data_IF_966106862699
#
_entry.id   IF_966106862699
#
_cell.length_a   1.000
_cell.length_b   1.000
_cell.length_c   1.000
_cell.angle_alpha   90.00
_cell.angle_beta   90.00
_cell.angle_gamma   90.00
#
_symmetry.space_group_name_H-M   'P 1'
#
loop_
_entity.id
_entity.type
_entity.pdbx_description
1 polymer ?
#
# COMPACT_ATOMS: atom_id res chain seq x y z
N UNK A 1 -26.76 -0.20 16.95
CA UNK A 1 -25.21 -0.79 16.71
C UNK A 1 -25.01 -1.87 16.19
N UNK A 2 -24.29 -2.18 15.35
CA UNK A 2 -24.00 -3.23 15.01
C UNK A 2 -22.49 -4.23 15.99
N UNK A 3 -23.13 -5.41 16.64
CA UNK A 3 -21.91 -5.97 17.08
C UNK A 3 -20.77 -7.08 16.39
N UNK A 4 -19.76 -6.72 17.32
CA UNK A 4 -18.54 -7.60 16.74
C UNK A 4 -18.91 -8.90 17.07
N UNK A 5 -18.41 -9.61 15.53
CA UNK A 5 -18.81 -11.35 15.76
C UNK A 5 -17.54 -11.24 16.58
N UNK A 6 -18.11 -12.13 18.00
CA UNK A 6 -17.10 -12.87 18.86
C UNK A 6 -16.63 -13.79 18.79
N UNK A 7 -15.27 -14.22 18.56
CA UNK A 7 -14.75 -15.49 18.35
C UNK A 7 -15.19 -16.16 16.74
N UNK A 8 -14.90 -15.02 15.58
CA UNK A 8 -15.50 -15.78 14.70
C UNK A 8 -14.81 -17.02 14.20
N UNK A 9 -15.05 -18.05 13.19
CA UNK A 9 -14.33 -19.40 12.88
C UNK A 9 -12.90 -19.21 11.78
N UNK A 10 -12.52 -17.44 11.92
CA UNK A 10 -11.55 -17.38 11.50
C UNK A 10 -10.70 -16.44 11.82
N UNK A 11 -9.40 -15.57 11.73
CA UNK A 11 -8.51 -14.65 11.87
C UNK A 11 -8.61 -13.36 11.23
N UNK A 12 -8.73 -12.26 11.89
CA UNK A 12 -8.63 -11.12 11.06
C UNK A 12 -7.48 -10.37 10.82
N UNK A 13 -6.82 -10.51 9.38
CA UNK A 13 -5.54 -10.56 9.08
C UNK A 13 -5.88 -8.69 8.66
N UNK A 14 -5.23 -7.61 8.87
CA UNK A 14 -4.76 -6.26 8.52
C UNK A 14 -3.70 -6.13 7.87
N UNK A 15 -4.06 -6.15 6.24
CA UNK A 15 -2.99 -6.31 5.59
C UNK A 15 -2.73 -4.42 4.80
N UNK A 16 -3.04 -3.47 5.40
CA UNK A 16 -2.17 -2.13 5.48
C UNK A 16 -2.38 -1.25 6.56
N UNK A 17 -1.22 -1.54 7.37
CA UNK A 17 -1.04 -1.45 8.55
C UNK A 17 0.20 -0.42 8.73
N UNK A 18 0.21 0.81 8.95
CA UNK A 18 1.11 1.65 8.48
C UNK A 18 1.77 1.94 10.13
N UNK A 19 3.35 2.09 9.61
CA UNK A 19 4.22 1.88 10.89
C UNK A 19 5.26 2.85 10.47
N UNK A 20 6.64 3.47 11.31
CA UNK A 20 7.21 4.50 11.07
C UNK A 20 8.79 4.30 12.08
N UNK A 21 9.90 4.59 11.80
CA UNK A 21 10.87 4.35 13.13
C UNK A 21 10.79 5.59 12.93
N UNK A 22 11.28 5.92 14.78
CA UNK A 22 11.34 7.08 15.32
C UNK A 22 12.05 7.68 14.59
N UNK A 23 13.39 7.46 14.26
CA UNK A 23 14.36 8.12 13.41
C UNK A 23 14.22 8.81 12.16
N UNK A 24 13.31 8.08 11.26
CA UNK A 24 12.27 8.41 10.51
C UNK A 24 11.59 9.81 10.31
N UNK A 25 10.73 9.76 11.55
CA UNK A 25 9.50 10.63 12.02
C UNK A 25 10.69 11.82 12.36
N UNK A 26 12.21 11.77 13.57
CA UNK A 26 12.84 12.84 13.40
C UNK A 26 13.21 13.45 12.57
N UNK A 27 13.42 12.63 11.21
CA UNK A 27 14.43 13.27 10.08
C UNK A 27 12.99 13.95 9.54
N UNK A 28 11.82 13.80 9.23
CA UNK A 28 11.09 14.47 8.54
C UNK A 28 10.30 16.01 9.58
N UNK A 29 10.57 15.58 10.68
CA UNK A 29 10.75 16.49 11.97
C UNK A 29 11.63 17.83 11.13
N UNK A 30 12.81 17.30 10.94
CA UNK A 30 13.97 18.40 10.62
C UNK A 30 13.81 18.71 9.12
N UNK A 31 13.36 17.90 8.07
CA UNK A 31 13.15 18.74 6.88
C UNK A 31 11.79 19.48 6.94
N UNK A 32 10.99 19.19 7.67
CA UNK A 32 9.76 20.01 7.55
C UNK A 32 10.34 21.80 8.40
N UNK A 33 11.15 21.89 9.16
CA UNK A 33 11.90 22.96 9.92
C UNK A 33 12.84 23.54 8.94
N UNK A 34 13.54 22.86 8.33
CA UNK A 34 14.87 23.18 7.63
C UNK A 34 14.16 23.16 5.71
N UNK A 35 13.31 23.08 5.65
CA UNK A 35 12.86 22.83 4.17
C UNK A 35 13.49 22.57 3.19
N UNK A 36 14.48 21.76 3.14
CA UNK A 36 15.71 21.28 2.23
C UNK A 36 14.66 20.46 1.06
N UNK A 37 13.42 19.59 1.49
CA UNK A 37 13.17 18.70 0.58
C UNK A 37 12.15 19.60 -0.34
N UNK A 38 12.25 19.86 -1.84
CA UNK A 38 11.16 20.25 -2.49
C UNK A 38 9.62 19.54 -2.90
N UNK A 39 9.23 18.87 -1.68
CA UNK A 39 8.36 18.06 -2.23
C UNK A 39 6.71 18.88 -1.38
N UNK A 40 5.78 19.66 -2.35
CA UNK A 40 4.94 20.46 -1.27
C UNK A 40 3.87 19.67 -0.98
N UNK A 41 3.36 18.30 -1.56
CA UNK A 41 2.98 17.04 -0.68
C UNK A 41 2.80 16.97 0.31
N UNK A 42 4.53 16.49 0.41
CA UNK A 42 5.66 16.03 1.94
C UNK A 42 5.24 17.27 3.19
N UNK A 43 5.34 18.35 3.09
CA UNK A 43 5.18 19.43 3.88
C UNK A 43 3.55 19.62 3.76
N UNK A 44 3.28 19.52 2.95
CA UNK A 44 1.54 19.37 3.40
C UNK A 44 0.95 18.75 4.97
N UNK A 45 0.48 17.41 4.11
CA UNK A 45 0.86 16.34 4.42
C UNK A 45 1.59 16.22 6.79
N UNK A 46 2.82 15.92 6.31
CA UNK A 46 3.65 15.66 7.15
C UNK A 46 4.07 17.10 7.72
N UNK A 47 3.49 18.28 7.62
CA UNK A 47 3.68 19.85 8.13
C UNK A 47 2.80 20.12 9.09
N UNK A 48 1.73 18.87 9.30
CA UNK A 48 0.47 18.81 10.32
C UNK A 48 0.82 18.29 11.21
N UNK A 49 1.24 16.88 10.76
CA UNK A 49 1.77 15.48 11.99
C UNK A 49 3.42 15.86 12.31
N UNK A 50 4.03 16.93 12.04
CA UNK A 50 5.18 17.02 13.04
C UNK A 50 5.04 18.48 13.88
N UNK A 51 3.34 19.11 14.19
CA UNK A 51 3.66 20.07 14.67
C UNK A 51 3.39 19.25 15.73
N UNK A 52 2.97 20.25 17.12
CA UNK A 52 2.56 19.87 18.89
C UNK A 52 1.34 20.18 18.67
N UNK A 53 0.36 19.61 18.35
CA UNK A 53 -1.10 19.35 18.63
C UNK A 53 -1.62 17.77 19.23
N UNK A 54 -2.21 18.30 19.66
CA UNK A 54 -3.02 16.52 20.33
C UNK A 54 -3.23 15.60 19.54
N UNK A 55 -3.65 15.58 18.33
CA UNK A 55 -3.96 15.02 17.24
C UNK A 55 -2.40 14.35 16.36
N UNK A 56 -1.44 14.94 15.97
CA UNK A 56 -0.39 14.88 15.78
C UNK A 56 0.46 14.01 17.02
N UNK A 57 0.45 14.10 18.07
CA UNK A 57 0.93 13.40 18.88
C UNK A 57 0.36 12.01 19.50
N UNK A 58 -1.03 12.06 19.04
CA UNK A 58 -1.84 10.52 19.24
C UNK A 58 -1.49 10.08 18.39
N UNK A 59 -1.30 10.08 16.75
CA UNK A 59 -1.00 9.78 15.50
C UNK A 59 -0.16 9.41 15.59
N UNK A 60 1.43 10.21 15.98
CA UNK A 60 2.80 10.05 16.07
C UNK A 60 2.98 8.59 17.46
N UNK A 61 2.44 8.52 18.26
CA UNK A 61 2.43 7.67 18.88
C UNK A 61 2.45 6.42 18.92
N UNK A 62 1.79 6.28 17.88
CA UNK A 62 0.60 5.22 17.57
C UNK A 62 1.41 4.61 16.17
N UNK A 63 1.85 5.43 15.82
CA UNK A 63 3.05 4.77 13.83
C UNK A 63 3.97 4.36 14.63
N UNK A 64 4.74 5.14 15.34
CA UNK A 64 5.83 4.36 15.72
C UNK A 64 5.92 3.20 17.04
N UNK A 65 4.77 2.86 17.44
CA UNK A 65 4.49 1.60 18.12
C UNK A 65 4.96 0.20 17.58
N UNK A 66 5.81 -0.50 17.87
CA UNK A 66 5.66 -1.95 17.70
C UNK A 66 5.36 -2.74 18.98
N UNK A 67 4.80 -2.38 20.05
CA UNK A 67 4.37 -3.09 21.16
C UNK A 67 3.03 -2.51 22.10
N UNK A 68 2.82 -2.68 23.25
CA UNK A 68 1.69 -2.77 23.97
C UNK A 68 1.07 -1.84 23.16
N UNK A 69 0.76 -0.54 22.69
CA UNK A 69 0.05 0.73 22.16
C UNK A 69 -0.69 0.04 21.60
N UNK A 70 0.00 -0.85 20.26
CA UNK A 70 -0.25 -0.85 18.60
C UNK A 70 -0.97 -2.32 19.22
N UNK A 71 -0.67 -3.08 20.16
CA UNK A 71 -1.38 -4.50 20.79
C UNK A 71 -2.74 -4.12 20.86
N UNK A 72 -2.90 -3.48 21.54
CA UNK A 72 -4.47 -2.56 22.79
C UNK A 72 -5.01 -2.18 21.65
N UNK A 73 -4.91 -1.52 20.63
CA UNK A 73 -5.44 -1.23 19.37
C UNK A 73 -6.13 -2.14 18.66
N UNK A 74 -5.27 -3.16 18.54
CA UNK A 74 -5.40 -4.01 17.34
C UNK A 74 -6.59 -5.13 17.88
N UNK A 75 -6.20 -5.37 19.28
CA UNK A 75 -7.37 -6.51 20.27
C UNK A 75 -8.52 -5.33 20.73
N UNK A 76 -8.79 -4.34 20.57
CA UNK A 76 -9.71 -3.30 20.89
C UNK A 76 -10.45 -3.47 19.34
N UNK A 77 -9.69 -3.30 18.09
CA UNK A 77 -10.66 -3.35 16.44
C UNK A 77 -10.83 -4.71 16.11
N UNK A 78 -10.60 -6.22 17.16
CA UNK A 78 -10.52 -7.31 16.82
C UNK A 78 -9.52 -8.19 15.72
N UNK A 79 -8.48 -7.25 15.36
CA UNK A 79 -7.56 -7.71 14.44
C UNK A 79 -6.38 -8.34 15.62
N UNK A 80 -6.23 -9.90 14.45
CA UNK A 80 -5.50 -10.67 15.36
C UNK A 80 -3.69 -10.67 14.55
N UNK A 81 -4.05 -10.69 13.24
CA UNK A 81 -2.70 -10.09 12.52
C UNK A 81 -2.49 -8.71 11.91
N UNK A 82 -1.56 -8.11 11.86
CA UNK A 82 -1.31 -7.04 11.20
C UNK A 82 0.08 -6.96 10.23
N UNK A 83 -0.19 -6.45 9.02
CA UNK A 83 1.00 -6.19 8.02
C UNK A 83 1.45 -5.30 8.02
N UNK A 84 2.34 -5.23 8.38
CA UNK A 84 3.00 -3.57 8.84
C UNK A 84 3.85 -3.53 7.82
N UNK A 85 3.94 -1.80 7.23
CA UNK A 85 4.10 -1.61 6.16
C UNK A 85 5.25 0.10 5.98
N UNK A 86 6.00 0.41 5.73
CA UNK A 86 6.59 2.05 6.06
C UNK A 86 5.76 2.92 5.44
N UNK A 87 5.11 3.65 6.13
CA UNK A 87 3.86 4.38 6.25
C UNK A 87 4.60 5.51 5.18
N UNK A 88 3.64 6.49 4.33
CA UNK A 88 4.16 7.26 3.07
C UNK A 88 4.39 8.31 3.66
N UNK A 89 5.31 8.89 2.75
CA UNK A 89 6.18 8.48 1.67
C UNK A 89 7.47 7.91 2.36
N UNK A 90 7.70 7.27 3.28
CA UNK A 90 8.69 6.74 3.71
C UNK A 90 10.02 7.00 3.67
N UNK A 91 10.74 6.52 2.74
CA UNK A 91 12.59 6.40 2.42
C UNK A 91 12.22 7.10 1.18
N UNK A 92 11.33 7.36 0.92
CA UNK A 92 11.23 7.74 -1.10
C UNK A 92 11.47 9.39 -1.11
N UNK A 93 11.44 10.46 -0.22
CA UNK A 93 11.63 11.67 0.06
C UNK A 93 13.30 11.89 -0.29
N UNK A 94 13.85 11.29 0.52
CA UNK A 94 15.89 11.21 0.33
C UNK A 94 16.51 10.51 -0.59
N UNK A 95 17.44 11.40 -1.34
CA UNK A 95 18.29 10.63 -1.94
C UNK A 95 18.30 9.48 -2.16
N UNK A 96 18.60 8.66 -3.39
CA UNK A 96 18.74 7.11 -3.19
C UNK A 96 20.24 6.84 -2.44
N UNK A 97 20.85 7.29 -2.03
CA UNK A 97 22.00 6.82 -1.23
C UNK A 97 21.33 7.08 0.49
N UNK A 98 20.87 7.79 0.82
CA UNK A 98 19.97 8.16 2.05
C UNK A 98 18.98 7.20 2.41
N UNK A 99 18.17 6.96 1.52
CA UNK A 99 16.71 6.20 0.87
C UNK A 99 17.48 4.88 1.55
N UNK A 100 18.08 4.43 0.60
CA UNK A 100 18.71 2.94 0.91
C UNK A 100 18.95 2.62 2.19
N UNK A 101 20.00 3.28 2.60
CA UNK A 101 20.33 3.26 4.48
C UNK A 101 19.33 3.18 4.96
N UNK A 102 18.42 4.22 5.38
CA UNK A 102 17.01 3.75 5.77
C UNK A 102 16.21 2.96 5.56
N UNK A 103 16.22 2.40 4.35
CA UNK A 103 15.53 1.69 4.28
C UNK A 103 16.11 0.02 4.83
N UNK A 104 17.51 0.19 4.99
CA UNK A 104 18.21 -1.02 5.22
C UNK A 104 17.50 -0.90 6.93
N UNK A 105 18.30 -0.20 8.00
CA UNK A 105 17.57 0.11 9.26
C UNK A 105 15.72 0.07 9.38
N UNK A 106 15.08 0.59 8.60
CA UNK A 106 13.93 0.67 8.75
C UNK A 106 13.48 -0.89 9.05
N UNK A 107 14.13 -2.06 7.78
CA UNK A 107 13.46 -3.19 7.69
C UNK A 107 14.40 -3.96 8.96
N UNK A 108 15.29 -4.01 9.46
CA UNK A 108 15.86 -4.70 10.45
C UNK A 108 15.35 -3.75 11.65
N UNK A 109 14.83 -3.10 11.98
CA UNK A 109 14.02 -2.77 13.28
C UNK A 109 12.49 -3.01 13.21
N UNK A 110 11.81 -3.26 11.65
CA UNK A 110 10.94 -3.96 11.77
C UNK A 110 10.57 -5.49 12.27
N UNK A 111 11.66 -5.83 11.33
CA UNK A 111 12.12 -7.62 12.12
C UNK A 111 12.40 -7.52 13.35
N UNK A 112 13.11 -7.16 13.89
CA UNK A 112 13.50 -7.47 15.81
C UNK A 112 11.62 -6.78 16.16
N UNK A 113 10.90 -6.34 15.65
CA UNK A 113 9.24 -5.74 16.05
C UNK A 113 8.68 -6.97 16.06
N UNK A 114 8.60 -7.42 15.07
CA UNK A 114 8.32 -8.97 14.79
C UNK A 114 8.49 -10.01 15.49
N UNK A 115 10.00 -9.71 15.42
CA UNK A 115 10.53 -10.91 16.73
C UNK A 115 9.95 -11.11 17.99
N UNK A 116 9.80 -9.92 18.52
CA UNK A 116 9.13 -9.92 19.56
C UNK A 116 7.41 -10.30 19.69
N UNK A 117 6.94 -10.31 19.01
CA UNK A 117 5.01 -10.36 18.45
C UNK A 117 5.21 -11.18 17.66
N UNK A 118 5.82 -12.69 17.17
CA UNK A 118 5.75 -12.89 15.95
C UNK A 118 4.44 -13.52 16.03
N UNK A 119 3.23 -13.74 16.72
CA UNK A 119 2.19 -14.14 16.61
C UNK A 119 1.10 -13.19 16.30
N UNK A 120 1.54 -11.44 16.00
CA UNK A 120 1.01 -10.62 15.85
C UNK A 120 1.21 -9.66 15.01
N UNK A 121 2.04 -9.74 14.29
CA UNK A 121 3.05 -9.01 13.40
C UNK A 121 4.18 -9.71 12.45
N UNK A 122 3.30 -9.20 11.05
CA UNK A 122 4.41 -9.55 9.96
C UNK A 122 4.63 -8.48 8.99
N UNK A 123 5.64 -8.01 8.08
CA UNK A 123 5.97 -7.03 7.62
C UNK A 123 6.01 -7.19 6.25
N UNK A 124 6.47 -6.05 5.40
CA UNK A 124 6.91 -5.54 4.05
C UNK A 124 7.65 -4.78 4.26
N UNK A 125 8.63 -5.34 3.48
CA UNK A 125 10.03 -4.53 3.47
C UNK A 125 10.26 -3.18 2.32
N UNK A 126 10.62 -1.99 3.02
CA UNK A 126 11.25 -0.59 2.40
C UNK A 126 11.83 -1.12 1.44
N UNK A 127 12.41 -0.31 0.28
CA UNK A 127 13.44 0.04 -0.09
C UNK A 127 13.72 1.73 -0.99
N UNK A 128 14.76 1.65 -1.28
CA UNK A 128 14.79 3.11 -2.43
C UNK A 128 14.36 2.88 -4.11
N UNK A 129 13.32 3.33 -4.48
CA UNK A 129 12.81 2.93 -5.70
C UNK A 129 13.98 3.28 -6.88
N UNK A 130 14.30 4.63 -6.41
CA UNK A 130 15.39 5.07 -7.34
C UNK A 130 16.87 4.48 -7.54
N UNK A 131 17.13 4.01 -6.33
CA UNK A 131 18.55 3.07 -6.31
C UNK A 131 18.48 1.09 -6.90
N UNK A 132 18.41 1.67 -8.06
CA UNK A 132 17.85 0.42 -9.01
C UNK A 132 18.51 -1.15 -8.54
N UNK A 133 20.11 -1.14 -8.64
CA UNK A 133 20.29 -2.22 -8.32
C UNK A 133 20.02 -2.88 -6.30
N UNK A 134 19.91 -1.87 -5.70
CA UNK A 134 20.08 -2.02 -4.45
C UNK A 134 18.19 -1.90 -4.27
N UNK A 135 17.82 -1.61 -5.11
CA UNK A 135 16.01 -1.79 -4.61
C UNK A 135 15.89 -3.18 -4.38
N UNK A 136 16.42 -4.05 -5.65
CA UNK A 136 16.13 -5.18 -6.04
C UNK A 136 17.03 -6.55 -4.82
N UNK A 137 18.29 -6.00 -4.11
CA UNK A 137 18.80 -6.70 -3.09
C UNK A 137 18.22 -6.90 -1.59
N UNK A 138 17.70 -5.34 -1.51
CA UNK A 138 17.26 -4.63 -0.29
C UNK A 138 16.19 -5.74 0.00
N UNK A 139 14.99 -5.46 -0.88
CA UNK A 139 14.04 -6.60 -1.29
C UNK A 139 13.96 -7.97 -0.94
N UNK A 140 15.62 -8.73 -1.31
CA UNK A 140 15.44 -9.56 -1.27
C UNK A 140 16.05 -10.09 0.21
N UNK A 141 16.64 -9.38 0.72
CA UNK A 141 17.26 -9.17 1.84
C UNK A 141 16.11 -9.61 2.82
N UNK A 142 15.09 -8.44 2.98
CA UNK A 142 13.99 -8.24 3.70
C UNK A 142 13.48 -9.55 3.67
N UNK A 143 13.14 -10.33 2.25
CA UNK A 143 12.58 -11.74 2.24
C UNK A 143 13.15 -12.84 2.68
N UNK A 144 14.33 -12.99 2.40
CA UNK A 144 15.11 -14.09 2.41
C UNK A 144 15.86 -14.24 3.69
N UNK A 145 16.54 -13.00 4.82
CA UNK A 145 17.03 -12.81 5.68
C UNK A 145 16.31 -12.78 6.58
N UNK A 146 15.24 -11.44 6.70
CA UNK A 146 14.76 -10.62 7.81
C UNK A 146 12.64 -11.87 7.97
N UNK A 147 12.64 -12.35 6.92
CA UNK A 147 11.34 -13.14 7.18
C UNK A 147 10.41 -12.01 6.75
N UNK A 148 10.47 -11.42 6.00
CA UNK A 148 9.34 -10.14 5.39
C UNK A 148 8.54 -10.78 4.18
N UNK A 149 7.64 -10.54 3.61
CA UNK A 149 6.30 -11.11 3.33
C UNK A 149 5.93 -10.24 1.53
N UNK A 150 6.98 -9.24 1.57
CA UNK A 150 6.77 -8.73 0.31
C UNK A 150 7.52 -6.77 0.05
N UNK A 151 7.35 -6.46 -0.42
CA UNK A 151 8.10 -4.79 -0.71
C UNK A 151 6.74 -4.05 -0.05
N UNK A 152 7.15 -2.55 0.05
CA UNK A 152 6.02 -1.73 -0.20
C UNK A 152 6.82 -0.58 -0.61
N UNK A 153 5.69 0.47 -1.87
CA UNK A 153 6.27 1.09 -2.62
C UNK A 153 4.97 2.70 -2.78
N UNK A 154 5.21 3.21 -1.88
CA UNK A 154 4.89 4.61 -1.66
C UNK A 154 4.48 5.48 -3.00
N UNK A 155 3.80 4.92 -3.87
CA UNK A 155 3.81 5.50 -5.10
C UNK A 155 5.26 5.83 -6.02
N UNK A 156 4.80 7.71 -6.30
CA UNK A 156 6.01 8.33 -7.00
C UNK A 156 7.29 7.90 -5.98
N UNK A 157 8.36 8.35 -6.52
CA UNK A 157 9.40 8.62 -6.05
C UNK A 157 10.12 10.03 -6.41
N UNK A 158 10.20 10.97 -5.62
CA UNK A 158 10.50 12.77 -6.09
C UNK A 158 9.98 12.97 -7.86
N UNK A 159 8.39 12.58 -7.51
CA UNK A 159 8.11 12.48 -8.80
C UNK A 159 8.38 11.57 -10.12
N UNK A 160 8.67 10.60 -9.77
CA UNK A 160 9.29 9.02 -10.57
C UNK A 160 8.61 8.34 -10.77
N UNK A 161 7.88 7.68 -11.60
CA UNK A 161 6.86 6.67 -11.29
C UNK A 161 7.94 5.16 -12.00
N UNK A 162 7.51 4.23 -11.57
CA UNK A 162 8.65 2.74 -12.31
C UNK A 162 8.22 2.21 -12.71
N UNK A 163 7.31 3.17 -13.73
CA UNK A 163 6.74 2.30 -15.41
C UNK A 163 7.81 2.37 -16.49
N UNK A 164 8.93 2.59 -16.27
CA UNK A 164 10.28 2.95 -17.27
C UNK A 164 11.10 1.07 -16.64
N UNK A 165 11.41 0.64 -17.95
CA UNK A 165 12.44 -0.47 -17.34
C UNK A 165 13.10 -0.31 -16.75
N UNK A 166 14.25 0.63 -16.64
CA UNK A 166 15.27 0.70 -16.04
C UNK A 166 14.88 1.13 -14.45
N UNK A 167 13.69 0.74 -13.91
CA UNK A 167 13.15 0.78 -12.55
C UNK A 167 13.05 -0.82 -12.40
N UNK A 168 12.70 -1.87 -12.99
CA UNK A 168 11.99 -3.06 -13.12
C UNK A 168 12.89 -4.28 -12.62
N UNK A 169 13.75 -3.93 -11.98
CA UNK A 169 14.40 -4.83 -11.53
C UNK A 169 14.18 -5.39 -9.89
N UNK A 170 13.91 -4.17 -9.25
CA UNK A 170 12.91 -4.82 -7.78
C UNK A 170 11.38 -5.80 -8.79
N UNK A 171 10.77 -5.41 -9.42
CA UNK A 171 9.40 -6.24 -10.22
C UNK A 171 10.08 -7.71 -10.44
N UNK A 172 11.23 -7.71 -11.20
CA UNK A 172 11.81 -9.01 -11.28
C UNK A 172 11.97 -9.94 -10.15
N UNK A 173 12.91 -9.06 -8.73
CA UNK A 173 12.87 -9.85 -7.90
C UNK A 173 11.62 -10.43 -7.12
N UNK A 174 10.45 -9.51 -6.73
CA UNK A 174 9.54 -9.78 -6.43
C UNK A 174 8.92 -10.98 -7.08
N UNK A 175 8.75 -11.00 -8.34
CA UNK A 175 8.17 -12.38 -8.76
C UNK A 175 8.74 -13.47 -8.93
N UNK A 176 10.04 -13.57 -8.94
CA UNK A 176 11.48 -14.48 -8.66
C UNK A 176 11.23 -15.39 -7.19
N UNK A 177 10.96 -14.02 -6.05
CA UNK A 177 10.70 -14.27 -4.82
C UNK A 177 9.17 -14.96 -4.65
N UNK A 178 8.29 -14.91 -5.00
CA UNK A 178 6.84 -14.95 -5.10
C UNK A 178 6.09 -14.32 -4.14
N UNK A 179 6.64 -13.08 -3.68
CA UNK A 179 6.12 -11.86 -3.17
C UNK A 179 5.30 -10.91 -3.20
N UNK A 180 4.26 -9.97 -2.88
CA UNK A 180 4.09 -9.33 -3.94
C UNK A 180 4.31 -7.95 -3.67
N UNK A 181 4.37 -6.71 -4.30
CA UNK A 181 4.45 -5.22 -4.00
C UNK A 181 3.36 -4.65 -3.63
N UNK A 182 3.74 -4.25 -2.66
CA UNK A 182 2.35 -3.27 -2.25
C UNK A 182 2.32 -1.93 -2.90
N UNK A 183 1.39 -1.62 -3.47
CA UNK A 183 1.52 0.12 -4.24
C UNK A 183 0.72 0.89 -3.48
N UNK A 184 1.44 1.56 -2.18
CA UNK A 184 0.56 2.38 -1.29
C UNK A 184 0.66 4.03 -2.05
N UNK A 185 -0.32 4.38 -1.27
CA UNK A 185 -0.66 5.78 -1.65
C UNK A 185 0.41 7.14 -1.31
N UNK A 186 0.60 8.23 -1.87
CA UNK A 186 1.19 9.14 -1.67
C UNK A 186 0.62 10.49 -1.89
N UNK A 187 0.97 11.54 -1.63
CA UNK A 187 0.38 12.60 -2.36
C UNK A 187 0.54 13.00 -3.56
N UNK A 188 -0.37 13.24 -4.72
CA UNK A 188 0.17 13.84 -5.79
C UNK A 188 1.46 13.98 -6.36
N UNK A 189 1.68 13.30 -7.37
CA UNK A 189 3.33 13.57 -7.90
C UNK A 189 3.31 15.79 -7.85
N UNK A 190 4.55 16.18 -7.80
CA UNK A 190 4.95 17.77 -8.34
C UNK A 190 3.75 18.13 -9.21
N UNK A 191 3.97 17.91 -10.70
CA UNK A 191 3.42 18.14 -11.44
C UNK A 191 1.87 17.54 -11.42
N UNK A 192 1.18 17.02 -10.32
CA UNK A 192 -0.54 16.93 -10.55
C UNK A 192 -0.85 17.58 -9.45
N UNK A 193 -0.16 17.89 -8.17
CA UNK A 193 -0.32 18.19 -6.49
C UNK A 193 -0.84 19.74 -6.36
N UNK A 194 -0.95 21.03 -7.43
CA UNK A 194 -1.50 22.52 -7.35
C UNK A 194 -3.02 22.18 -7.83
N UNK A 195 -3.48 21.60 -8.52
CA UNK A 195 -4.86 21.67 -7.94
C UNK A 195 -5.91 20.90 -6.80
N UNK A 196 -5.15 20.56 -6.22
CA UNK A 196 -5.30 19.77 -5.16
C UNK A 196 -5.37 20.31 -3.46
N UNK A 197 -4.05 21.17 -3.68
CA UNK A 197 -3.81 21.85 -2.46
C UNK A 197 -4.22 22.94 -2.32
N UNK A 198 -5.15 23.77 -2.61
CA UNK A 198 -6.08 25.35 -2.71
C UNK A 198 -7.42 24.33 -1.95
N UNK A 199 -7.71 23.20 -2.18
CA UNK A 199 -9.11 22.90 -1.11
C UNK A 199 -8.45 21.74 -0.03
N UNK A 200 -7.13 21.52 0.35
CA UNK A 200 -7.04 20.53 0.92
C UNK A 200 -7.57 18.58 0.54
N UNK A 201 -7.00 18.63 -0.73
CA UNK A 201 -7.40 17.17 -1.63
C UNK A 201 -6.51 16.09 -1.73
N UNK A 202 -5.18 17.05 -1.55
CA UNK A 202 -3.90 16.55 -1.66
C UNK A 202 -3.50 14.94 -0.79
N UNK A 203 -4.46 14.81 -0.14
CA UNK A 203 -4.12 13.58 0.77
C UNK A 203 -5.51 12.85 0.53
N UNK A 204 -5.82 11.73 1.77
CA UNK A 204 -6.85 10.48 1.62
C UNK A 204 -8.23 11.15 0.94
N UNK A 205 -8.86 12.21 0.74
CA UNK A 205 -9.38 12.92 0.20
C UNK A 205 -10.24 12.79 -1.12
N UNK A 206 -8.72 12.86 -1.82
CA UNK A 206 -9.21 12.18 -3.59
C UNK A 206 -7.34 12.26 -4.08
N UNK A 207 -6.30 12.89 -3.45
CA UNK A 207 -5.09 12.83 -4.16
C UNK A 207 -4.23 11.31 -4.44
N UNK A 208 -4.70 11.07 -2.91
CA UNK A 208 -3.82 9.28 -2.92
C UNK A 208 -4.78 8.37 -3.80
N UNK A 209 -5.96 8.41 -4.38
CA UNK A 209 -6.45 7.84 -5.28
C UNK A 209 -6.09 8.11 -6.73
N UNK A 210 -6.27 9.34 -6.64
CA UNK A 210 -5.85 9.99 -8.72
C UNK A 210 -3.88 9.42 -8.45
N UNK A 211 -3.05 9.19 -7.54
CA UNK A 211 -1.88 9.32 -7.66
C UNK A 211 -1.18 7.76 -7.97
N UNK A 212 -2.26 6.99 -6.77
CA UNK A 212 -1.96 5.93 -6.71
C UNK A 212 -2.79 4.89 -8.30
N UNK A 213 -3.99 5.28 -8.11
CA UNK A 213 -4.21 4.65 -9.95
C UNK A 213 -3.85 5.26 -11.02
N UNK A 214 -3.23 6.04 -11.25
CA UNK A 214 -2.17 6.57 -11.70
C UNK A 214 -0.99 5.97 -12.13
N UNK A 215 -0.20 5.56 -11.06
CA UNK A 215 0.37 4.53 -11.03
C UNK A 215 0.62 3.08 -11.76
N UNK A 216 -0.34 3.08 -10.68
CA UNK A 216 -0.95 1.27 -11.05
C UNK A 216 -1.60 1.03 -12.44
N UNK A 217 -1.86 1.97 -13.09
CA UNK A 217 -2.51 1.88 -14.92
C UNK A 217 -1.11 2.24 -15.64
N UNK A 218 -0.27 2.88 -15.13
CA UNK A 218 0.96 3.08 -15.73
C UNK A 218 1.83 2.16 -15.77
N UNK A 219 1.96 1.45 -14.59
CA UNK A 219 2.67 -0.04 -14.51
C UNK A 219 2.15 -0.98 -15.48
N UNK A 220 0.97 -0.71 -15.36
CA UNK A 220 -0.05 -2.03 -16.14
C UNK A 220 0.37 -1.70 -17.66
N UNK A 221 0.01 -0.37 -18.10
CA UNK A 221 0.04 -0.11 -19.78
C UNK A 221 1.66 -0.24 -20.23
N UNK A 222 2.99 0.02 -19.19
CA UNK A 222 4.44 -0.54 -19.74
C UNK A 222 4.44 -1.06 -20.51
N UNK A 223 3.22 -2.75 -19.93
CA UNK A 223 3.64 -3.89 -20.57
C UNK A 223 4.57 -4.68 -19.41
N UNK A 224 4.78 -4.42 -18.05
CA UNK A 224 5.08 -4.63 -16.76
C UNK A 224 4.92 -6.28 -16.67
N UNK A 225 3.76 -6.47 -16.64
CA UNK A 225 3.04 -8.00 -16.56
C UNK A 225 3.11 -8.73 -18.01
N UNK A 226 3.10 -8.06 -19.10
CA UNK A 226 3.96 -8.84 -20.12
C UNK A 226 4.99 -9.47 -20.09
N UNK A 227 5.96 -8.57 -19.25
CA UNK A 227 7.08 -9.52 -18.86
C UNK A 227 7.48 -9.93 -17.67
N UNK A 228 6.48 -9.96 -16.79
CA UNK A 228 6.44 -10.41 -15.42
C UNK A 228 5.27 -10.92 -14.91
N UNK A 229 4.97 -12.24 -15.58
CA UNK A 229 3.15 -12.66 -15.76
C UNK A 229 2.55 -12.82 -14.14
N UNK A 230 3.48 -13.34 -13.48
CA UNK A 230 3.59 -13.74 -12.28
C UNK A 230 3.54 -12.64 -11.28
N UNK A 231 4.16 -11.62 -11.37
CA UNK A 231 3.98 -10.73 -10.60
C UNK A 231 2.52 -10.01 -9.57
N UNK A 232 2.57 -10.13 -8.43
CA UNK A 232 1.53 -9.19 -7.88
C UNK A 232 1.48 -7.58 -7.29
N UNK A 233 0.52 -7.16 -7.70
CA UNK A 233 0.74 -6.04 -7.10
C UNK A 233 -0.44 -5.89 -6.03
N UNK A 234 -0.57 -5.26 -4.69
CA UNK A 234 -1.72 -5.08 -3.89
C UNK A 234 -1.91 -3.46 -4.33
N UNK A 235 -3.52 -2.98 -3.92
CA UNK A 235 -3.69 -1.60 -4.03
C UNK A 235 -4.76 -1.63 -2.97
N UNK A 236 -4.63 -0.62 -2.21
CA UNK A 236 -5.38 -0.02 -0.84
C UNK A 236 -7.10 0.37 -1.70
N UNK A 237 -7.58 1.05 -0.83
CA UNK A 237 -8.80 1.41 -0.83
C UNK A 237 -9.90 1.24 -1.92
N UNK A 238 -10.26 -0.29 -1.89
CA UNK A 238 -11.03 -0.87 -3.21
C UNK A 238 -10.19 -0.42 -4.58
N UNK A 239 -9.05 -0.50 -4.33
CA UNK A 239 -8.42 -0.45 -5.59
C UNK A 239 -8.56 1.19 -6.62
N UNK A 240 -8.78 1.88 -5.82
CA UNK A 240 -8.41 3.66 -6.68
C UNK A 240 -9.29 3.60 -7.30
N UNK A 241 -10.76 3.48 -6.88
CA UNK A 241 -11.56 3.62 -8.00
C UNK A 241 -11.24 2.50 -9.57
N UNK A 242 -9.89 1.79 -9.64
CA UNK A 242 -9.63 1.11 -11.30
C UNK A 242 -10.73 0.26 -11.33
N UNK A 243 -11.32 -0.60 -10.23
CA UNK A 243 -12.35 -1.95 -10.49
C UNK A 243 -13.64 -0.77 -11.33
N UNK A 244 -14.01 -0.09 -11.01
CA UNK A 244 -15.33 0.64 -11.52
C UNK A 244 -14.67 1.07 -12.92
N UNK A 245 -14.02 1.57 -13.78
CA UNK A 245 -13.44 1.47 -14.87
C UNK A 245 -13.35 0.73 -15.66
N UNK A 246 -12.77 -0.91 -15.36
CA UNK A 246 -12.49 -2.21 -16.48
C UNK A 246 -12.83 -1.46 -17.79
N UNK A 247 -14.09 -2.10 -18.12
CA UNK A 247 -14.72 -1.79 -19.20
C UNK A 247 -13.69 -0.41 -20.25
N UNK A 248 -14.10 0.77 -19.62
CA UNK A 248 -13.72 1.77 -20.12
C UNK A 248 -11.86 1.80 -20.70
N UNK A 249 -11.37 0.93 -19.22
CA UNK A 249 -9.69 1.22 -19.73
C UNK A 249 -9.76 0.18 -20.99
N UNK A 250 -10.33 -0.85 -20.80
CA UNK A 250 -9.97 -2.04 -21.86
C UNK A 250 -10.89 -1.28 -23.49
N UNK A 251 -11.33 -0.40 -23.49
CA UNK A 251 -12.41 -0.01 -24.84
C UNK A 251 -11.15 1.02 -25.44
N UNK A 252 -10.81 2.15 -24.22
CA UNK A 252 -9.87 3.34 -24.70
C UNK A 252 -8.46 3.30 -24.95
N UNK A 253 -8.29 1.88 -23.94
CA UNK A 253 -6.76 1.57 -24.23
C UNK A 253 -6.75 1.09 -25.47
N UNK A 254 -7.32 -0.23 -26.12
CA UNK A 254 -7.51 -1.31 -26.88
C UNK A 254 -7.50 0.00 -28.51
N UNK A 255 -8.15 1.12 -28.43
CA UNK A 255 -8.41 2.11 -29.64
C UNK A 255 -6.82 2.82 -29.60
N UNK A 256 -6.62 3.07 -28.70
CA UNK A 256 -5.35 4.20 -28.18
C UNK A 256 -4.24 3.94 -28.70
N UNK A 257 -4.23 2.51 -28.19
CA UNK A 257 -2.32 1.71 -28.88
C UNK A 257 -2.42 1.79 -29.68
N UNK A 258 -3.33 1.46 -30.70
CA UNK A 258 -3.68 0.90 -32.17
C UNK A 258 -3.62 2.09 -32.94
N UNK A 259 -3.48 3.38 -32.41
CA UNK A 259 -3.99 4.94 -33.71
C UNK A 259 -2.32 5.32 -33.38
N UNK A 260 -1.55 4.80 -33.47
CA UNK A 260 -0.15 5.51 -33.03
C UNK A 260 0.29 7.30 -32.51
N UNK A 261 -1.19 7.43 -31.69
CA UNK A 261 -1.50 8.56 -31.42
C UNK A 261 -0.26 8.98 -30.42
N UNK A 262 0.22 8.06 -29.70
CA UNK A 262 1.07 8.16 -28.63
C UNK A 262 2.17 7.29 -28.67
N UNK A 263 3.55 7.64 -28.75
CA UNK A 263 4.12 6.74 -28.72
C UNK A 263 4.94 5.43 -27.84
N UNK A 264 4.31 5.96 -26.38
CA UNK A 264 4.67 5.13 -25.70
C UNK A 264 3.45 4.19 -25.18
N UNK A 265 1.99 4.16 -26.37
CA UNK A 265 1.12 3.67 -26.17
C UNK A 265 1.12 2.34 -27.01
N UNK A 266 1.54 1.41 -26.15
CA UNK A 266 1.86 0.07 -26.96
C UNK A 266 0.37 -0.96 -26.46
N UNK A 267 0.41 -2.21 -27.59
CA UNK A 267 -0.90 -2.95 -27.01
C UNK A 267 -0.11 -3.91 -26.28
N UNK A 268 -1.08 -4.38 -25.15
CA UNK A 268 -0.22 -5.36 -24.69
C UNK A 268 -0.92 -6.91 -25.27
N UNK A 269 -0.29 -7.91 -24.55
CA UNK A 269 -0.96 -9.41 -24.54
C UNK A 269 -2.09 -9.10 -24.68
N UNK A 270 -2.50 -8.81 -23.60
CA UNK A 270 -4.34 -9.43 -22.99
C UNK A 270 -4.78 -7.96 -22.65
N UNK A 271 -5.82 -8.04 -22.21
CA UNK A 271 -6.99 -6.34 -21.93
C UNK A 271 -6.76 -6.10 -20.46
N UNK A 272 -6.70 -5.01 -20.55
CA UNK A 272 -6.23 -4.32 -19.28
C UNK A 272 -6.94 -4.84 -17.92
N UNK A 273 -8.21 -4.62 -18.38
CA UNK A 273 -8.72 -5.87 -17.26
C UNK A 273 -8.70 -7.38 -16.67
N UNK A 274 -7.98 -7.90 -17.56
CA UNK A 274 -7.68 -9.16 -17.23
C UNK A 274 -6.32 -9.04 -16.34
N UNK A 275 -5.56 -8.30 -16.56
CA UNK A 275 -4.39 -7.90 -16.12
C UNK A 275 -4.98 -7.47 -14.20
N UNK A 276 -5.64 -6.51 -14.37
CA UNK A 276 -6.46 -6.24 -13.05
C UNK A 276 -7.39 -7.11 -12.42
N UNK A 277 -7.72 -8.17 -12.90
CA UNK A 277 -8.09 -9.56 -12.36
C UNK A 277 -6.78 -10.67 -11.70
N UNK A 278 -6.10 -10.34 -12.47
CA UNK A 278 -5.03 -11.66 -12.05
C UNK A 278 -3.66 -11.42 -11.20
N UNK A 279 -3.33 -9.95 -11.59
CA UNK A 279 -2.16 -9.59 -11.25
C UNK A 279 -2.26 -8.43 -10.09
N UNK A 280 -3.64 -8.04 -9.44
CA UNK A 280 -3.75 -7.49 -8.48
C UNK A 280 -4.56 -7.89 -7.49
N UNK A 281 -3.98 -7.50 -6.45
CA UNK A 281 -5.28 -7.83 -5.23
C UNK A 281 -5.33 -6.55 -4.73
N UNK A 282 -6.52 -6.74 -3.85
CA UNK A 282 -7.40 -5.03 -3.19
C UNK A 282 -7.35 -4.97 -1.96
N UNK A 283 -7.47 -3.80 -0.84
CA UNK A 283 -7.57 -3.75 0.66
C UNK A 283 -8.74 -3.29 0.49
N UNK A 284 -9.36 -3.45 1.75
CA UNK A 284 -10.33 -2.22 2.47
C UNK A 284 -9.63 -1.01 2.68
N UNK A 285 -8.61 -0.95 2.90
CA UNK A 285 -7.47 0.29 3.49
C UNK A 285 -9.09 1.25 3.65
N UNK A 286 -9.05 2.11 4.52
CA UNK A 286 -9.65 3.38 4.81
C UNK A 286 -11.55 3.31 4.32
N UNK A 287 -11.88 1.84 4.22
CA UNK A 287 -13.23 1.82 3.04
C UNK A 287 -13.57 1.02 4.39
N UNK A 288 -14.90 1.82 5.43
CA UNK A 288 -15.44 0.50 6.33
C UNK A 288 -17.47 0.45 5.93
N UNK A 289 -17.37 0.74 4.36
CA UNK A 289 -18.35 0.43 4.21
C UNK A 289 -18.61 -0.42 3.02
N UNK A 290 -19.47 -1.67 3.60
CA UNK A 290 -19.54 -2.88 2.26
C UNK A 290 -19.71 -3.11 0.69
N UNK A 291 -20.73 -2.08 0.43
CA UNK A 291 -20.56 -1.85 -0.73
C UNK A 291 -19.70 -1.72 -1.60
N UNK A 292 -18.51 -0.62 -1.48
CA UNK A 292 -17.60 -0.53 -2.28
C UNK A 292 -16.62 -2.12 -2.13
N UNK A 293 -16.50 -2.69 -1.01
CA UNK A 293 -15.70 -4.03 -0.93
C UNK A 293 -16.63 -4.91 -1.85
N UNK A 294 -18.15 -5.03 -1.68
CA UNK A 294 -18.67 -6.42 -2.46
C UNK A 294 -18.56 -5.98 -3.78
N UNK A 295 -18.76 -4.58 -4.17
CA UNK A 295 -18.57 -4.33 -5.55
C UNK A 295 -17.15 -5.07 -6.12
N UNK A 296 -16.04 -4.77 -5.29
CA UNK A 296 -14.85 -5.39 -6.24
C UNK A 296 -14.60 -6.63 -5.86
N UNK A 297 -15.34 -7.70 -5.08
CA UNK A 297 -15.70 -8.73 -4.87
C UNK A 297 -15.84 -9.26 -6.17
N UNK A 298 -17.22 -8.94 -6.31
CA UNK A 298 -17.98 -9.06 -7.91
C UNK A 298 -17.32 -8.90 -8.80
N UNK A 299 -16.72 -7.62 -9.40
CA UNK A 299 -16.23 -7.15 -10.26
C UNK A 299 -15.14 -8.15 -10.44
N UNK A 300 -13.66 -8.53 -9.81
CA UNK A 300 -12.65 -8.60 -9.71
C UNK A 300 -12.58 -10.36 -9.36
N UNK A 301 -12.95 -10.25 -8.12
CA UNK A 301 -13.35 -11.62 -7.24
C UNK A 301 -12.92 -11.51 -6.06
N UNK A 302 -13.73 -12.71 -5.36
CA UNK A 302 -13.48 -12.87 -3.95
C UNK A 302 -12.12 -12.99 -3.47
N UNK A 303 -11.79 -14.04 -4.27
CA UNK A 303 -10.13 -14.73 -3.62
C UNK A 303 -9.25 -13.03 -4.06
N UNK A 304 -9.51 -12.21 -4.13
CA UNK A 304 -8.66 -11.05 -4.76
C UNK A 304 -8.76 -9.88 -3.54
N UNK A 305 -9.87 -9.53 -2.77
CA UNK A 305 -9.96 -8.65 -1.83
C UNK A 305 -9.87 -8.90 -0.34
N UNK A 306 -8.96 -8.34 0.37
CA UNK A 306 -8.47 -8.58 1.68
C UNK A 306 -9.09 -7.55 2.98
N UNK A 307 -8.79 -7.48 3.56
CA UNK A 307 -9.20 -6.23 5.03
C UNK A 307 -7.66 -6.11 4.80
N UNK A 308 -7.95 -4.28 5.56
CA UNK A 308 -6.99 -3.81 6.05
C UNK A 308 -7.75 -2.49 6.67
N UNK A 309 -7.06 -1.87 7.36
CA UNK A 309 -8.04 -0.81 8.79
C UNK A 309 -7.13 0.26 8.45
N UNK A 310 -6.24 0.21 7.55
CA UNK A 310 -5.44 1.73 7.23
C UNK A 310 -4.34 2.33 8.54
N UNK A 311 -4.48 1.81 10.14
CA UNK A 311 -3.94 2.50 11.06
C UNK A 311 -2.78 2.49 11.14
N UNK A 312 -2.42 3.69 11.57
CA UNK A 312 -3.10 4.46 12.18
C UNK A 312 -3.74 5.86 12.30
N UNK A 313 -3.88 5.94 10.31
CA UNK A 313 -4.28 7.17 9.68
C UNK A 313 -5.50 6.90 9.88
N UNK A 314 -6.66 5.73 9.58
CA UNK A 314 -8.16 5.19 9.99
C UNK A 314 -7.96 4.47 11.01
N UNK A 315 -8.33 4.62 12.23
CA UNK A 315 -8.28 3.94 13.52
C UNK A 315 -9.93 4.07 13.86
N UNK A 316 -11.38 3.62 13.31
CA UNK A 316 -12.27 3.00 13.56
C UNK A 316 -12.50 1.79 13.98
N UNK A 317 -12.15 1.50 15.46
CA UNK A 317 -12.65 -0.46 15.82
C UNK A 317 -14.00 -0.79 15.59
N UNK A 318 -14.68 0.42 15.47
CA UNK A 318 -16.23 -0.13 15.06
C UNK A 318 -16.80 -0.72 13.95
N UNK A 319 -15.82 -0.14 12.80
CA UNK A 319 -15.67 -0.56 11.22
C UNK A 319 -15.80 -1.97 11.33
N UNK A 320 -14.89 -3.01 12.23
CA UNK A 320 -14.93 -4.15 12.16
C UNK A 320 -16.23 -4.67 12.07
N UNK A 321 -16.84 -4.74 13.27
CA UNK A 321 -18.60 -4.75 13.59
C UNK A 321 -19.20 -5.07 12.47
N UNK A 322 -19.38 -3.89 11.31
CA UNK A 322 -19.72 -3.49 9.93
C UNK A 322 -19.33 -4.27 9.11
N UNK A 323 -17.95 -4.54 8.76
CA UNK A 323 -17.81 -5.45 7.94
C UNK A 323 -17.86 -7.04 8.47
N UNK A 324 -18.30 -7.08 9.45
CA UNK A 324 -18.39 -8.97 10.37
C UNK A 324 -19.91 -9.15 9.48
N UNK A 325 -20.80 -8.04 9.39
CA UNK A 325 -22.22 -8.03 9.05
C UNK A 325 -22.73 -7.95 7.46
N UNK A 326 -21.07 -7.81 7.11
CA UNK A 326 -21.42 -7.95 5.30
C UNK A 326 -22.09 -8.48 4.02
N UNK A 327 -23.06 -9.08 3.53
CA UNK A 327 -24.23 -9.63 3.35
C UNK A 327 -23.67 -10.68 1.98
N UNK A 328 -22.92 -11.24 2.75
CA UNK A 328 -21.35 -12.74 1.92
C UNK A 328 -21.73 -13.88 2.34
N UNK A 329 -21.19 -14.74 1.58
CA UNK A 329 -21.39 -16.15 2.31
C UNK A 329 -19.88 -16.18 3.00
N UNK A 330 -20.37 -17.04 4.66
CA UNK A 330 -19.06 -17.07 4.77
C UNK A 330 -17.71 -17.71 4.67
N UNK A 331 -17.56 -18.19 3.65
CA UNK A 331 -16.39 -18.92 3.05
C UNK A 331 -15.80 -17.54 2.24
N UNK A 332 -16.65 -16.52 1.98
CA UNK A 332 -16.12 -15.20 1.18
C UNK A 332 -16.05 -13.92 2.63
N UNK A 333 -16.14 -14.04 3.11
CA UNK A 333 -16.15 -13.57 4.76
C UNK A 333 -14.49 -14.17 5.15
N UNK A 334 -14.69 -15.34 5.33
CA UNK A 334 -13.48 -15.82 5.61
C UNK A 334 -11.82 -15.61 4.75
N UNK A 335 -12.33 -15.97 3.56
CA UNK A 335 -11.36 -15.17 2.00
C UNK A 335 -11.22 -13.95 2.47
N UNK A 336 -12.53 -13.12 2.54
CA UNK A 336 -11.87 -11.67 3.05
C UNK A 336 -10.81 -11.43 4.05
N UNK A 337 -11.14 -11.72 5.42
CA UNK A 337 -10.41 -11.84 6.43
C UNK A 337 -8.99 -12.50 6.59
N UNK A 338 -8.97 -13.39 5.88
CA UNK A 338 -7.89 -14.56 6.24
C UNK A 338 -7.19 -15.10 5.52
N UNK A 339 -7.75 -16.31 4.22
CA UNK A 339 -7.14 -17.00 3.30
C UNK A 339 -6.38 -16.22 2.38
N UNK A 340 -7.31 -14.91 1.87
CA UNK A 340 -6.80 -14.35 0.74
C UNK A 340 -5.20 -13.74 1.27
N UNK A 341 -5.15 -13.22 2.91
CA UNK A 341 -4.39 -12.59 2.97
C UNK A 341 -3.20 -13.63 3.52
N UNK A 342 -3.52 -14.98 3.42
CA UNK A 342 -2.30 -15.71 4.23
C UNK A 342 -1.72 -16.70 2.77
N UNK A 343 -2.44 -16.54 1.87
CA UNK A 343 -2.11 -17.28 0.54
C UNK A 343 -1.10 -16.35 -0.15
N UNK A 344 -1.68 -15.02 0.13
CA UNK A 344 -0.37 -13.77 -0.69
C UNK A 344 0.74 -13.55 -0.14
N UNK A 345 0.53 -13.26 1.18
CA UNK A 345 1.85 -13.07 2.04
C UNK A 345 2.25 -14.44 3.16
N UNK A 346 1.95 -15.68 2.38
CA UNK A 346 2.47 -16.65 2.99
C UNK A 346 2.92 -17.46 4.56
N UNK A 347 1.67 -16.11 5.31
CA UNK A 347 1.40 -15.91 6.61
C UNK A 347 0.55 -17.71 7.19
N UNK A 348 1.76 -18.16 7.84
CA UNK A 348 1.22 -19.77 8.75
C UNK A 348 -0.12 -19.89 9.53
#
# INVERSE_FOLDING_TARGET
MTERTANPPYMRIATEEAWMPEEILDLYRKEIREKNIGEPGFHSLWGFFSGDNEIARNHNNRIVSLGETRIADMDAAGVDIAVLALSSPGVQIFDPDTAHSLAVRSNDELAEGIARHPDRFTGLAAFSPLHRENAAKELERGVTKLGLRGGILNSHTLGTYLDDEQYWGVFEAAEALGVPIYLHPNTPSPQMLEPFLGRGLDAAVYGFSCETGLHALRLLVSGLFDRFPKLQIVLGHTGEALPFWLYRIDFMHTRLSRSNRYEGAKPLKRKASEYLRENFYYTSSGVGDPKPIMYVQDVIGADRVMYAMDYPWQYVPEETAVLDNMPVGPDVLKAFYEDNARRLFNIK
#
